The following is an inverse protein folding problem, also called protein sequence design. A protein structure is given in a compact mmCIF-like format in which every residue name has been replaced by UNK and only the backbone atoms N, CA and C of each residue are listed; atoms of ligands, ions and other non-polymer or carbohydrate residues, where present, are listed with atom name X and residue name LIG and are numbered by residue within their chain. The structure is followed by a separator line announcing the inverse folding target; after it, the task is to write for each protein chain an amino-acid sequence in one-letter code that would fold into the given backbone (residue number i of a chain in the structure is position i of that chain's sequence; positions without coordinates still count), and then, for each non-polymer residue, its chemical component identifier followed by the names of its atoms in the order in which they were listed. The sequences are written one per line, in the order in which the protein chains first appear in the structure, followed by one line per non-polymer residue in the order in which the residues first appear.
data_IF_739151658158
#
_entry.id   IF_739151658158
#
_cell.length_a   1.000
_cell.length_b   1.000
_cell.length_c   1.000
_cell.angle_alpha   90.00
_cell.angle_beta   90.00
_cell.angle_gamma   90.00
#
_symmetry.space_group_name_H-M   'P 1'
#
loop_
_entity.id
_entity.type
_entity.pdbx_description
1 polymer ?
#
# COMPACT_ATOMS: atom_id res chain seq x y z
N UNK A 1 4.09 25.46 -7.09
CA UNK A 1 5.13 24.97 -8.35
C UNK A 1 4.04 24.21 -8.87
N UNK A 2 3.26 23.39 -8.84
CA UNK A 2 2.56 22.59 -10.02
C UNK A 2 1.68 23.36 -11.12
N UNK A 3 1.15 24.78 -10.49
CA UNK A 3 0.49 25.78 -11.31
C UNK A 3 1.08 26.54 -12.25
N UNK A 4 2.88 26.05 -12.02
CA UNK A 4 3.68 27.05 -13.29
C UNK A 4 4.16 26.26 -14.09
N UNK A 5 4.44 24.93 -13.61
CA UNK A 5 4.58 23.77 -14.82
C UNK A 5 3.13 22.98 -15.64
N UNK A 6 2.14 22.88 -15.14
CA UNK A 6 1.29 22.04 -16.08
C UNK A 6 -0.13 23.53 -15.87
N UNK A 7 -0.57 24.64 -16.15
CA UNK A 7 -0.97 25.60 -16.01
C UNK A 7 -2.47 25.16 -15.39
N UNK A 8 -3.19 25.82 -14.97
CA UNK A 8 -4.28 26.53 -14.13
C UNK A 8 -5.51 25.13 -14.21
N UNK A 9 -5.22 24.39 -15.20
CA UNK A 9 -6.04 23.06 -15.19
C UNK A 9 -6.15 21.99 -14.10
N UNK A 10 -7.16 21.86 -13.97
CA UNK A 10 -7.57 20.43 -12.70
C UNK A 10 -6.60 19.38 -13.15
N UNK A 11 -6.93 18.93 -14.65
CA UNK A 11 -6.17 17.84 -15.04
C UNK A 11 -5.40 17.30 -14.68
N UNK A 12 -3.95 17.98 -14.47
CA UNK A 12 -2.81 17.22 -13.75
C UNK A 12 -2.69 17.30 -12.30
N UNK A 13 -3.43 17.72 -12.09
CA UNK A 13 -3.57 17.67 -10.18
C UNK A 13 -4.53 16.09 -10.43
N UNK A 14 -5.35 15.64 -10.90
CA UNK A 14 -6.23 14.49 -11.13
C UNK A 14 -5.25 13.15 -11.43
N UNK A 15 -4.62 13.73 -12.49
CA UNK A 15 -3.35 12.53 -12.93
C UNK A 15 -2.26 12.34 -11.87
N UNK A 16 -1.59 13.23 -10.95
CA UNK A 16 -1.22 13.21 -10.65
C UNK A 16 -2.25 12.71 -8.81
N UNK A 17 -2.91 12.67 -8.58
CA UNK A 17 -3.73 12.25 -7.76
C UNK A 17 -3.95 10.31 -8.42
N UNK A 18 -4.42 10.46 -9.15
CA UNK A 18 -4.93 8.78 -9.74
C UNK A 18 -3.69 7.87 -9.43
N UNK A 19 -2.31 8.50 -10.26
CA UNK A 19 -0.85 8.25 -9.46
C UNK A 19 -0.62 7.56 -8.46
N UNK A 20 -1.12 8.84 -7.63
CA UNK A 20 -0.68 8.23 -6.18
C UNK A 20 -1.78 7.42 -5.73
N UNK A 21 -2.91 7.13 -5.94
CA UNK A 21 -3.93 6.07 -5.31
C UNK A 21 -3.26 5.18 -6.42
N UNK A 22 -2.98 4.81 -7.35
CA UNK A 22 -2.40 4.10 -7.60
C UNK A 22 -0.97 2.79 -7.25
N UNK A 23 -0.32 4.07 -6.75
CA UNK A 23 1.01 3.85 -5.89
C UNK A 23 0.29 3.65 -4.53
N UNK A 24 -0.67 3.80 -3.54
CA UNK A 24 -1.43 3.33 -2.58
C UNK A 24 -1.77 1.93 -2.89
N UNK A 25 -2.09 1.76 -3.61
CA UNK A 25 -2.77 0.01 -3.99
C UNK A 25 -1.53 -0.59 -4.27
N UNK A 26 0.12 -0.26 -4.81
CA UNK A 26 0.94 -1.15 -4.57
C UNK A 26 1.46 -0.83 -3.52
N UNK A 27 1.78 -0.11 -2.88
CA UNK A 27 2.30 -0.27 -1.48
C UNK A 27 0.87 -1.10 -0.46
N UNK A 28 0.05 -1.01 -0.56
CA UNK A 28 -1.24 -2.39 -0.13
C UNK A 28 -0.41 -3.55 -0.23
N UNK A 29 -0.49 -3.77 -1.68
CA UNK A 29 -0.12 -4.77 -2.38
C UNK A 29 1.41 -5.50 -1.86
N UNK A 30 2.12 -4.46 -1.90
CA UNK A 30 3.65 -4.83 -1.48
C UNK A 30 3.98 -5.41 0.28
N UNK A 31 2.97 -4.62 1.24
CA UNK A 31 2.58 -5.15 2.20
C UNK A 31 2.06 -6.63 2.74
N UNK A 32 1.21 -6.58 2.19
CA UNK A 32 0.02 -8.10 2.40
C UNK A 32 0.89 -8.92 1.29
N UNK A 33 1.95 -8.81 0.66
CA UNK A 33 2.56 -9.85 -0.23
C UNK A 33 3.88 -10.44 1.03
N UNK A 34 4.16 -9.28 1.68
CA UNK A 34 5.51 -9.40 2.12
C UNK A 34 4.97 -10.30 3.67
N UNK A 35 4.04 -9.60 4.11
CA UNK A 35 3.61 -10.04 5.56
C UNK A 35 2.56 -12.17 5.43
N UNK A 36 1.96 -11.43 4.51
CA UNK A 36 1.19 -12.80 4.77
C UNK A 36 0.91 -13.37 3.23
N UNK A 37 2.04 -13.49 2.13
CA UNK A 37 2.05 -13.91 1.13
C UNK A 37 1.27 -13.69 0.04
N UNK A 38 1.74 -14.30 -1.72
CA UNK A 38 1.18 -13.42 -2.84
C UNK A 38 -0.19 -13.40 -3.11
N UNK A 39 -1.10 -14.61 -2.36
CA UNK A 39 -2.70 -14.49 -2.56
C UNK A 39 -3.12 -13.42 -1.85
N UNK A 40 -2.70 -13.52 -0.81
CA UNK A 40 -2.95 -12.29 0.30
C UNK A 40 -2.53 -10.65 -0.67
N UNK A 41 -1.45 -10.53 -1.13
CA UNK A 41 -1.48 -9.22 -1.44
C UNK A 41 -2.07 -9.23 -3.15
N UNK A 42 -2.47 -9.81 -3.43
CA UNK A 42 -3.05 -9.92 -4.60
C UNK A 42 -5.02 -9.56 -4.42
N UNK A 43 -5.26 -10.52 -3.60
CA UNK A 43 -6.64 -10.02 -2.90
C UNK A 43 -6.57 -8.58 -2.08
N UNK A 44 -5.75 -8.23 -1.56
CA UNK A 44 -5.81 -6.52 -0.75
C UNK A 44 -5.52 -5.46 -2.06
N UNK A 45 -4.52 -5.59 -3.39
CA UNK A 45 -4.76 -5.32 -4.52
C UNK A 45 -5.68 -4.88 -4.86
N UNK A 46 -6.59 -6.02 -5.18
CA UNK A 46 -8.29 -6.14 -5.61
C UNK A 46 -8.68 -5.54 -4.84
N UNK A 47 -9.02 -5.44 -3.27
CA UNK A 47 -9.65 -5.11 -2.68
C UNK A 47 -9.18 -3.48 -2.73
N UNK A 48 -8.23 -2.75 -2.80
CA UNK A 48 -7.86 -1.24 -2.52
C UNK A 48 -7.99 -0.58 -3.56
N UNK A 49 -7.73 -1.18 -4.92
CA UNK A 49 -8.01 -0.64 -6.60
C UNK A 49 -9.79 -0.94 -6.65
N UNK A 50 -10.97 -1.81 -6.18
CA UNK A 50 -12.09 -1.60 -6.14
C UNK A 50 -12.68 -0.40 -5.04
N UNK A 51 -12.47 -0.71 -3.81
CA UNK A 51 -12.49 -0.10 -3.02
C UNK A 51 -13.31 1.80 -3.29
N UNK A 52 -14.91 2.05 -2.85
CA UNK A 52 -15.53 3.15 -3.53
C UNK A 52 -15.18 4.53 -2.99
N UNK A 53 -14.52 4.57 -2.03
CA UNK A 53 -14.08 5.36 -1.12
C UNK A 53 -12.66 5.91 -1.99
N UNK A 54 -11.54 4.93 -2.06
CA UNK A 54 -10.26 5.34 -2.80
C UNK A 54 -10.58 6.10 -4.38
N UNK A 55 -11.08 4.98 -5.28
CA UNK A 55 -11.61 5.51 -6.49
C UNK A 55 -11.86 7.00 -6.69
N UNK A 56 -13.21 7.48 -5.67
CA UNK A 56 -13.66 8.70 -5.51
C UNK A 56 -12.27 9.70 -5.05
N UNK A 57 -11.48 9.84 -4.18
CA UNK A 57 -11.04 9.76 -3.65
C UNK A 57 -9.48 10.32 -4.46
N UNK A 58 -9.19 8.87 -5.32
CA UNK A 58 -7.98 9.51 -6.45
C UNK A 58 -8.66 10.45 -8.08
N UNK A 59 -9.53 10.41 -7.71
CA UNK A 59 -10.37 11.31 -9.14
C UNK A 59 -10.78 12.85 -8.38
N UNK A 60 -11.08 13.11 -6.90
CA UNK A 60 -10.97 14.82 -6.27
C UNK A 60 -9.67 15.13 -5.27
N UNK A 61 -9.85 16.31 -5.59
CA UNK A 61 -8.27 16.81 -5.15
C UNK A 61 -8.72 17.08 -3.46
N UNK A 62 -7.76 16.10 -3.13
CA UNK A 62 -7.97 16.06 -1.77
C UNK A 62 -6.46 15.99 -0.93
N UNK A 63 -6.52 16.51 0.17
CA UNK A 63 -5.20 16.26 0.60
C UNK A 63 -4.87 15.07 1.09
N UNK A 64 -6.06 14.13 1.77
CA UNK A 64 -5.63 13.19 1.90
C UNK A 64 -5.02 12.20 1.17
N UNK A 65 -5.59 11.53 -0.26
CA UNK A 65 -4.84 10.99 -0.80
C UNK A 65 -3.12 11.03 -0.79
N UNK A 66 -2.95 11.96 -1.22
CA UNK A 66 -0.89 11.95 -0.99
C UNK A 66 -0.75 11.58 0.32
N UNK A 67 -1.02 11.99 1.53
CA UNK A 67 -0.97 11.65 2.74
C UNK A 67 -1.36 9.97 2.98
N UNK A 68 -1.97 9.81 2.71
CA UNK A 68 -2.56 8.02 2.57
C UNK A 68 -1.18 7.16 1.63
N UNK A 69 -0.82 7.55 0.29
CA UNK A 69 0.09 7.32 -0.28
C UNK A 69 1.14 7.33 0.66
N UNK A 70 1.78 8.43 1.47
CA UNK A 70 2.90 8.90 2.12
C UNK A 70 2.89 7.30 3.17
N UNK A 71 1.68 7.50 4.09
CA UNK A 71 1.78 6.44 4.80
C UNK A 71 2.05 5.02 5.16
N UNK A 72 1.52 5.04 3.52
CA UNK A 72 1.18 3.18 3.30
C UNK A 72 2.55 3.36 2.59
N UNK A 73 3.24 4.23 2.25
CA UNK A 73 4.97 3.72 1.64
C UNK A 73 5.84 3.81 2.63
N UNK A 74 5.42 4.89 4.01
CA UNK A 74 6.68 4.42 5.33
C UNK A 74 6.04 3.46 6.01
N UNK A 75 4.77 2.87 6.29
CA UNK A 75 4.78 1.31 6.37
C UNK A 75 5.26 -0.03 5.79
N UNK A 76 5.34 0.29 4.41
CA UNK A 76 6.00 -0.98 3.45
C UNK A 76 7.25 -0.81 3.57
N UNK A 77 8.16 0.42 3.67
CA UNK A 77 9.64 0.79 3.92
C UNK A 77 9.94 0.02 5.38
N UNK A 78 8.92 0.05 6.70
CA UNK A 78 9.12 -0.27 8.07
C UNK A 78 9.00 -2.22 7.65
N UNK A 79 8.20 -2.39 7.08
CA UNK A 79 7.64 -3.92 6.61
C UNK A 79 8.72 -4.94 6.13
N UNK A 80 9.81 -3.54 4.84
CA UNK A 80 10.79 -4.28 4.02
C UNK A 80 12.25 -4.05 4.95
N UNK A 81 12.16 -3.35 5.99
CA UNK A 81 13.30 -3.12 6.94
C UNK A 81 13.29 -4.50 8.11
N UNK A 82 11.96 -4.91 8.45
CA UNK A 82 11.78 -5.43 9.74
C UNK A 82 11.67 -7.51 9.33
N UNK A 83 11.36 -7.49 7.98
CA UNK A 83 11.57 -8.68 7.28
C UNK A 83 13.02 -8.99 6.52
N UNK A 84 13.90 -7.86 6.78
CA UNK A 84 15.03 -8.22 6.41
C UNK A 84 16.33 -8.16 7.63
N UNK A 85 15.94 -8.57 8.83
CA UNK A 85 16.77 -8.27 10.11
C UNK A 85 17.03 -6.76 10.21
N UNK A 86 15.87 -5.90 10.22
CA UNK A 86 16.18 -5.04 11.02
C UNK A 86 17.17 -4.08 11.15
N UNK A 87 18.17 -4.30 10.00
CA UNK A 87 19.55 -3.40 10.39
C UNK A 87 19.58 -2.06 9.03
N UNK A 88 18.93 -2.19 8.22
CA UNK A 88 18.92 -0.61 7.45
C UNK A 88 18.76 0.16 8.25
N UNK A 89 20.17 1.07 8.58
CA UNK A 89 19.51 2.88 8.60
C UNK A 89 18.95 3.36 7.59
N UNK A 90 19.63 3.80 6.53
CA UNK A 90 19.03 3.27 5.39
C UNK A 90 17.16 4.04 5.13
N UNK A 91 16.41 2.89 5.48
CA UNK A 91 15.46 2.33 5.34
C UNK A 91 14.59 3.47 6.65
N UNK A 92 15.37 3.67 7.90
CA UNK A 92 14.88 4.26 8.56
C UNK A 92 14.84 5.85 8.33
N UNK A 93 15.94 6.46 8.11
CA UNK A 93 15.74 7.46 7.58
C UNK A 93 15.22 8.02 6.68
N UNK A 94 14.61 7.28 5.34
CA UNK A 94 13.72 6.88 4.53
C UNK A 94 12.03 6.94 5.31
N UNK A 95 11.76 6.21 6.05
CA UNK A 95 11.00 6.43 6.91
C UNK A 95 10.50 7.98 7.63
N UNK A 96 11.64 8.20 8.10
CA UNK A 96 11.66 9.59 9.25
C UNK A 96 11.47 10.82 8.30
N UNK A 97 11.91 10.98 7.22
CA UNK A 97 12.02 11.82 5.80
C UNK A 97 10.57 11.58 5.47
N UNK A 98 9.80 10.42 5.06
CA UNK A 98 8.32 10.10 4.84
C UNK A 98 7.44 10.65 6.01
N UNK A 99 7.80 10.36 6.88
CA UNK A 99 6.88 10.65 8.23
C UNK A 99 6.65 12.37 8.36
N UNK A 100 7.95 12.85 8.04
CA UNK A 100 7.84 14.58 8.10
C UNK A 100 7.09 14.83 7.16
N UNK A 101 7.01 14.30 5.78
CA UNK A 101 6.54 14.83 4.88
C UNK A 101 4.91 14.36 4.95
N UNK A 102 4.63 13.64 5.47
CA UNK A 102 3.44 13.29 5.72
C UNK A 102 2.64 14.20 6.47
N UNK A 103 3.31 14.45 7.45
CA UNK A 103 3.32 15.86 8.39
C UNK A 103 2.56 17.03 8.10
N UNK A 104 3.74 17.71 7.53
CA UNK A 104 3.71 18.65 6.40
C UNK A 104 2.31 18.74 5.82
N UNK A 105 1.82 17.60 5.40
CA UNK A 105 0.52 17.51 4.11
C UNK A 105 -0.74 17.54 4.66
N UNK A 106 -0.77 16.76 5.95
CA UNK A 106 -2.14 16.12 6.58
C UNK A 106 -2.04 16.30 8.17
N UNK A 107 -2.71 16.19 8.54
CA UNK A 107 -2.73 16.16 10.51
C UNK A 107 -2.01 14.93 10.77
N UNK A 108 -3.10 13.69 9.90
CA UNK A 108 -2.84 12.46 10.26
C UNK A 108 -1.13 11.88 10.24
N UNK A 109 -0.26 13.01 9.61
CA UNK A 109 1.17 13.02 9.40
C UNK A 109 1.62 13.05 10.67
N UNK A 110 1.26 13.58 11.98
CA UNK A 110 2.07 13.86 12.83
C UNK A 110 1.41 12.79 13.89
N UNK A 111 0.07 12.15 13.24
CA UNK A 111 -0.28 11.02 14.26
C UNK A 111 0.96 9.69 13.86
N UNK A 112 1.52 9.70 12.34
CA UNK A 112 2.02 8.66 12.27
C UNK A 112 3.50 9.12 12.87
N UNK A 113 4.11 10.07 12.94
CA UNK A 113 5.30 10.63 13.80
C UNK A 113 5.46 9.47 14.55
N UNK A 114 4.22 10.06 16.06
CA UNK A 114 4.01 9.42 17.33
C UNK A 114 4.06 7.78 16.66
N UNK A 115 3.03 7.35 16.24
CA UNK A 115 2.99 5.93 16.26
C UNK A 115 4.07 5.34 16.07
N UNK A 116 5.23 5.85 15.17
CA UNK A 116 6.74 5.47 14.50
C UNK A 116 7.32 5.14 16.12
N UNK A 117 7.75 6.40 16.68
CA UNK A 117 8.06 6.80 17.46
C UNK A 117 8.04 5.35 18.84
N UNK A 118 6.64 5.33 18.96
CA UNK A 118 6.38 4.61 20.18
C UNK A 118 6.65 3.22 19.77
N UNK A 119 5.97 3.10 18.36
CA UNK A 119 6.38 1.09 17.51
C UNK A 119 7.69 0.76 18.12
N UNK A 120 8.64 1.98 17.86
CA UNK A 120 10.39 1.59 18.09
C UNK A 120 10.43 1.51 19.52
N UNK A 121 9.99 2.20 20.10
CA UNK A 121 10.30 2.30 21.20
C UNK A 121 9.86 0.68 22.58
N UNK A 122 8.71 0.14 21.90
CA UNK A 122 8.24 -0.65 22.12
C UNK A 122 8.37 -2.41 21.79
N UNK A 123 9.98 -1.97 20.79
CA UNK A 123 10.22 -3.27 20.23
C UNK A 123 11.21 -4.26 21.70
N UNK A 124 11.23 -5.34 21.32
CA UNK A 124 12.15 -5.98 21.96
C UNK A 124 13.49 -6.54 21.62
N UNK A 125 14.06 -5.24 21.52
CA UNK A 125 15.46 -4.89 20.97
C UNK A 125 16.47 -3.91 22.22
N UNK A 126 17.90 -3.86 21.95
CA UNK A 126 18.43 -3.41 22.96
C UNK A 126 18.01 -1.83 23.46
N UNK A 127 17.80 -0.91 24.58
CA UNK A 127 17.83 -0.08 24.51
C UNK A 127 18.49 1.41 24.28
N UNK A 128 19.90 0.84 23.56
CA UNK A 128 20.37 1.72 22.96
C UNK A 128 19.85 1.89 21.31
N UNK A 129 19.92 0.28 20.74
CA UNK A 129 18.94 0.41 19.47
C UNK A 129 17.72 0.91 19.45
N UNK A 130 16.94 0.80 20.31
CA UNK A 130 15.60 1.73 20.26
C UNK A 130 15.65 3.33 20.22
N UNK A 131 17.06 3.60 21.19
CA UNK A 131 17.42 5.48 21.34
C UNK A 131 17.80 5.28 19.75
N UNK A 132 18.88 4.94 19.25
CA UNK A 132 19.21 4.68 18.01
C UNK A 132 18.33 5.09 17.15
N UNK A 133 17.24 4.24 16.58
CA UNK A 133 15.97 4.14 16.01
C UNK A 133 15.33 5.18 15.33
N UNK A 134 14.80 5.59 17.42
CA UNK A 134 14.43 6.64 17.65
C UNK A 134 14.71 7.96 17.28
N UNK A 135 15.68 8.43 17.30
CA UNK A 135 16.66 9.14 16.91
C UNK A 135 16.92 9.33 15.86
N UNK A 136 17.25 8.44 14.84
CA UNK A 136 17.19 8.22 13.50
C UNK A 136 16.07 8.50 12.71
N UNK A 137 15.20 8.44 13.13
CA UNK A 137 13.25 8.72 12.73
C UNK A 137 13.12 9.89 13.06
N UNK A 138 13.39 10.58 14.62
CA UNK A 138 13.02 12.17 14.92
C UNK A 138 13.76 12.98 13.89
N UNK A 139 15.42 12.88 13.85
CA UNK A 139 15.88 13.44 12.71
C UNK A 139 15.83 13.65 11.49
N UNK A 140 15.49 12.33 10.86
CA UNK A 140 14.91 12.62 9.42
C UNK A 140 13.71 13.41 9.16
N UNK A 141 12.67 12.89 10.04
CA UNK A 141 11.27 14.23 10.23
C UNK A 141 11.77 15.10 10.72
N UNK A 142 12.28 15.74 11.84
CA UNK A 142 12.63 16.98 11.90
C UNK A 142 13.43 18.18 10.71
N UNK A 143 14.69 17.17 9.89
CA UNK A 143 15.19 17.90 8.89
C UNK A 143 13.76 18.46 7.87
N UNK A 144 12.73 17.86 7.35
CA UNK A 144 11.61 18.51 6.87
C UNK A 144 10.99 19.81 7.54
N UNK A 145 10.57 19.03 9.00
CA UNK A 145 9.32 19.61 9.82
C UNK A 145 10.17 21.03 10.13
N UNK A 146 11.79 20.95 10.83
CA UNK A 146 12.37 21.88 11.36
C UNK A 146 11.76 22.92 10.52
N UNK A 147 12.39 23.67 9.46
CA UNK A 147 12.20 24.86 8.71
C UNK A 147 10.94 25.60 8.80
N UNK A 148 9.75 24.34 8.35
CA UNK A 148 8.60 24.84 8.87
C UNK A 148 7.97 25.65 10.57
N UNK A 149 8.64 24.50 10.82
CA UNK A 149 8.25 24.85 12.65
C UNK A 149 8.98 26.43 12.97
N UNK A 150 10.27 26.64 12.48
CA UNK A 150 11.38 27.79 12.60
C UNK A 150 10.53 29.01 11.67
N UNK A 151 9.48 28.79 10.80
CA UNK A 151 9.00 29.84 10.12
C UNK A 151 8.05 30.34 10.91
N UNK A 152 7.16 29.38 11.56
CA UNK A 152 5.86 29.10 12.43
C UNK A 152 5.90 30.49 13.40
N UNK A 153 7.51 29.88 14.15
CA UNK A 153 7.95 30.13 15.45
C UNK A 153 8.61 31.63 15.02
N UNK A 154 8.84 32.11 13.98
CA UNK A 154 10.02 33.42 14.30
C UNK A 154 9.06 34.31 13.03
N UNK A 155 7.73 34.08 12.64
CA UNK A 155 6.37 34.44 12.36
C UNK A 155 5.19 34.63 13.34
N UNK A 156 5.58 34.50 14.41
CA UNK A 156 4.28 34.03 15.16
C UNK A 156 3.03 33.65 14.32
N UNK A 157 3.28 33.00 13.50
CA UNK A 157 1.77 32.49 12.78
C UNK A 157 1.68 31.00 13.02
N UNK A 158 1.29 30.76 14.26
CA UNK A 158 0.87 29.70 14.50
C UNK A 158 -0.48 29.00 14.15
N UNK A 159 -1.29 29.88 13.33
CA UNK A 159 -2.77 29.88 12.69
C UNK A 159 -2.94 28.38 12.14
N UNK A 160 -1.58 28.29 10.76
CA UNK A 160 -1.94 26.86 10.78
C UNK A 160 -2.05 25.58 11.76
N UNK A 161 -1.78 25.66 12.81
CA UNK A 161 -2.26 24.60 14.16
C UNK A 161 -2.94 24.87 14.97
N UNK A 162 -2.80 26.27 15.59
CA UNK A 162 -4.06 26.48 16.30
C UNK A 162 -5.53 26.78 15.67
N UNK A 163 -5.77 27.37 14.47
CA UNK A 163 -7.16 27.18 13.93
C UNK A 163 -7.67 26.13 13.20
N UNK A 164 -6.69 25.31 12.75
CA UNK A 164 -7.10 23.61 12.13
C UNK A 164 -7.37 23.11 13.42
N UNK A 165 -6.79 23.07 14.48
CA UNK A 165 -7.40 22.33 15.58
C UNK A 165 -8.59 23.00 16.32
N UNK A 166 -8.60 24.64 16.70
CA UNK A 166 -9.66 24.95 17.25
C UNK A 166 -10.88 24.61 16.16
N UNK A 167 -11.02 24.51 14.96
CA UNK A 167 -12.22 24.73 13.85
C UNK A 167 -12.93 22.95 14.61
N UNK A 168 -11.74 22.09 14.55
CA UNK A 168 -12.15 20.70 14.67
C UNK A 168 -12.44 20.39 16.16
N UNK A 169 -12.51 20.81 16.92
CA UNK A 169 -12.48 20.45 17.94
C UNK A 169 -13.92 20.71 18.69
N UNK A 170 -14.40 19.98 19.23
CA UNK A 170 -16.28 20.20 19.93
C UNK A 170 -16.27 21.38 20.94
N UNK A 171 -17.55 22.24 21.03
CA UNK A 171 -17.89 23.11 21.99
C UNK A 171 -18.25 22.50 23.03
N UNK A 172 -17.96 22.00 23.99
CA UNK A 172 -19.15 21.54 25.15
C UNK A 172 -19.92 22.99 25.55
N UNK A 173 -21.13 22.06 26.06
CA UNK A 173 -22.48 22.54 26.45
C UNK A 173 -21.91 24.02 27.29
N UNK A 174 -22.57 24.80 26.68
CA UNK A 174 -22.24 26.27 27.53
C UNK A 174 -21.49 27.03 26.98
N UNK A 175 -20.38 26.68 25.87
CA UNK A 175 -18.99 27.17 25.58
C UNK A 175 -19.72 27.69 24.14
N UNK A 176 -19.64 29.12 23.63
CA UNK A 176 -19.85 29.51 22.91
C UNK A 176 -18.84 30.52 22.17
N UNK A 177 -17.77 29.47 21.60
CA UNK A 177 -16.52 30.25 21.00
C UNK A 177 -16.95 31.32 20.11
N UNK A 178 -16.15 32.03 19.88
CA UNK A 178 -16.01 33.35 19.00
C UNK A 178 -16.20 32.51 17.90
N UNK A 179 -16.86 33.50 16.36
CA UNK A 179 -16.76 32.92 14.93
C UNK A 179 -16.17 33.43 13.88
N UNK A 180 -15.54 34.32 14.90
CA UNK A 180 -15.19 35.26 13.60
C UNK A 180 -13.22 35.14 12.94
N UNK A 181 -12.72 35.44 12.12
CA UNK A 181 -11.33 35.38 11.80
C UNK A 181 -10.73 36.56 12.48
N UNK A 182 -9.42 36.35 12.99
CA UNK A 182 -9.01 36.75 14.57
C UNK A 182 -9.11 36.34 15.59
N UNK A 183 -9.76 36.05 16.10
CA UNK A 183 -9.74 34.70 17.43
C UNK A 183 -9.02 33.83 17.47
N UNK A 184 -8.32 33.22 16.62
CA UNK A 184 -7.89 31.72 16.35
C UNK A 184 -7.26 31.49 17.74
N UNK A 185 -6.66 32.03 18.40
CA UNK A 185 -5.51 31.63 20.12
C UNK A 185 -7.01 31.41 21.33
N UNK A 186 -7.62 32.54 21.19
CA UNK A 186 -9.23 32.64 21.84
C UNK A 186 -10.31 31.87 21.49
N UNK A 187 -10.48 30.65 20.15
CA UNK A 187 -11.25 29.90 19.63
C UNK A 187 -10.68 28.42 20.39
N UNK A 188 -9.21 28.14 19.90
CA UNK A 188 -8.50 26.87 20.77
C UNK A 188 -8.86 27.24 21.81
N UNK A 189 -8.11 27.87 22.97
CA UNK A 189 -8.25 28.44 24.30
C UNK A 189 -9.78 28.33 25.04
N UNK A 190 -10.66 28.58 24.21
CA UNK A 190 -12.13 28.59 24.55
C UNK A 190 -12.55 27.39 24.40
N UNK A 191 -12.90 26.63 23.54
CA UNK A 191 -12.66 25.02 23.34
C UNK A 191 -11.79 24.08 24.77
N UNK A 192 -10.50 24.64 24.36
CA UNK A 192 -9.93 23.81 25.49
C UNK A 192 -10.44 24.07 26.93
N UNK A 193 -10.78 25.26 27.70
CA UNK A 193 -11.57 25.45 28.37
C UNK A 193 -12.25 24.71 28.77
N UNK A 194 -13.38 24.92 27.87
CA UNK A 194 -14.81 24.15 27.77
C UNK A 194 -14.49 22.36 28.04
N UNK A 195 -13.45 22.48 27.26
CA UNK A 195 -13.61 20.22 27.19
C UNK A 195 -13.11 20.06 28.67
N UNK A 196 -12.42 21.04 29.38
CA UNK A 196 -11.59 20.89 30.57
C UNK A 196 -12.60 21.25 31.97
N UNK A 197 -13.49 22.21 31.81
CA UNK A 197 -14.79 22.67 33.21
C UNK A 197 -15.75 20.96 32.80
N UNK A 198 -15.40 20.33 31.52
CA UNK A 198 -16.83 19.38 31.20
C UNK A 198 -16.34 18.40 31.17
N UNK A 199 -15.05 17.43 32.24
CA UNK A 199 -14.70 16.34 31.73
C UNK A 199 -15.45 15.29 31.43
N UNK A 200 -16.56 15.09 32.30
CA UNK A 200 -17.49 13.85 31.87
C UNK A 200 -18.50 14.20 30.42
N UNK A 201 -18.50 15.16 30.17
CA UNK A 201 -18.81 15.05 28.16
C UNK A 201 -18.03 15.25 27.65
N UNK A 202 -16.77 15.54 27.68
CA UNK A 202 -15.88 15.43 27.25
C UNK A 202 -15.29 14.02 26.95
N UNK A 203 -14.79 13.33 28.07
CA UNK A 203 -15.01 11.63 27.80
C UNK A 203 -16.21 11.04 26.96
N UNK A 204 -17.49 11.46 27.19
CA UNK A 204 -18.41 10.87 26.38
C UNK A 204 -18.66 10.72 24.65
N UNK A 205 -18.18 12.49 24.53
CA UNK A 205 -18.10 12.65 23.33
C UNK A 205 -17.06 11.67 22.78
N UNK A 206 -15.49 12.23 23.66
CA UNK A 206 -14.18 10.98 23.01
C UNK A 206 -14.89 9.80 22.28
N UNK A 207 -15.65 9.12 23.72
CA UNK A 207 -15.83 7.60 23.38
C UNK A 207 -17.09 7.24 22.11
N UNK A 208 -17.83 8.50 22.00
CA UNK A 208 -19.26 8.24 21.02
C UNK A 208 -17.82 8.40 19.54
N UNK A 209 -16.98 9.74 19.56
CA UNK A 209 -16.33 9.50 18.37
C UNK A 209 -15.34 8.14 18.17
N UNK A 210 -14.76 8.10 19.07
CA UNK A 210 -14.08 7.01 18.79
C UNK A 210 -15.01 5.77 18.17
N UNK A 211 -16.04 5.84 18.62
CA UNK A 211 -17.15 4.54 17.95
C UNK A 211 -17.38 5.01 16.83
N UNK A 212 -17.83 6.35 16.36
CA UNK A 212 -17.85 6.80 14.92
C UNK A 212 -17.43 6.22 14.22
N UNK A 213 -15.41 6.65 14.60
CA UNK A 213 -14.60 6.50 13.26
C UNK A 213 -14.92 4.98 12.91
N UNK A 214 -15.58 3.91 13.51
CA UNK A 214 -15.35 2.93 12.86
C UNK A 214 -17.00 2.34 12.14
N UNK A 215 -17.85 3.49 12.07
CA UNK A 215 -18.88 3.57 11.53
C UNK A 215 -19.03 3.48 10.05
N UNK A 216 -19.57 2.10 9.51
CA UNK A 216 -19.43 1.86 8.23
C UNK A 216 -20.69 2.76 7.41
N UNK A 217 -21.55 3.70 8.09
CA UNK A 217 -22.21 4.66 7.15
C UNK A 217 -21.70 5.86 6.41
N UNK A 218 -21.34 6.67 5.11
CA UNK A 218 -20.97 7.27 4.76
C UNK A 218 -20.97 8.49 5.07
N UNK A 219 -20.56 9.57 6.82
CA UNK A 219 -21.19 10.47 7.27
C UNK A 219 -20.55 11.98 6.58
N UNK A 220 -20.97 12.63 6.24
CA UNK A 220 -20.68 14.19 6.43
C UNK A 220 -19.91 14.42 4.91
N UNK A 221 -19.96 13.92 4.08
CA UNK A 221 -19.57 13.49 2.47
C UNK A 221 -20.11 15.32 2.04
N UNK A 222 -21.04 15.89 2.64
CA UNK A 222 -21.46 16.90 2.17
C UNK A 222 -21.66 17.93 3.82
N UNK A 223 -22.14 19.15 3.42
CA UNK A 223 -22.16 19.83 4.79
C UNK A 223 -23.29 19.31 5.47
N UNK A 224 -23.61 19.21 6.83
CA UNK A 224 -25.10 18.76 7.58
C UNK A 224 -25.99 19.79 7.31
N UNK A 225 -25.71 21.18 7.16
CA UNK A 225 -26.08 22.14 6.67
C UNK A 225 -26.55 22.68 5.47
N UNK A 226 -27.70 22.13 5.19
CA UNK A 226 -28.38 22.31 3.81
C UNK A 226 -28.71 23.70 3.69
N UNK A 227 -28.63 24.78 4.76
CA UNK A 227 -29.11 26.21 3.81
C UNK A 227 -27.89 26.89 3.52
N UNK A 228 -26.39 26.22 4.06
CA UNK A 228 -25.31 27.12 3.80
C UNK A 228 -24.77 26.28 2.57
N UNK A 229 -25.47 25.03 1.80
CA UNK A 229 -24.81 24.53 1.34
C UNK A 229 -25.61 25.37 -0.18
N UNK A 230 -27.06 25.36 0.03
CA UNK A 230 -27.72 26.69 -0.90
C UNK A 230 -27.04 27.85 -1.08
N UNK A 231 -26.44 28.26 0.43
CA UNK A 231 -26.35 30.08 -0.21
C UNK A 231 -24.98 29.76 -0.57
N UNK A 232 -24.05 28.76 -0.42
CA UNK A 232 -22.78 28.76 -0.84
C UNK A 232 -22.56 28.36 -3.00
N UNK A 233 -23.62 27.79 -3.16
CA UNK A 233 -24.13 27.24 -4.34
C UNK A 233 -24.73 28.44 -5.49
N UNK A 234 -25.60 29.26 -4.26
CA UNK A 234 -25.76 30.91 -4.83
C UNK A 234 -24.81 31.44 -4.99
N UNK A 235 -23.90 31.67 -4.30
CA UNK A 235 -22.61 32.62 -4.20
C UNK A 235 -21.57 31.81 -5.31
N UNK A 236 -21.26 30.35 -5.58
CA UNK A 236 -20.91 29.64 -6.35
C UNK A 236 -21.29 28.41 -7.18
N UNK A 237 -21.70 28.77 -8.04
CA UNK A 237 -23.07 27.43 -8.58
C UNK A 237 -21.94 26.91 -8.94
N UNK A 238 -20.49 26.28 -9.26
CA UNK A 238 -20.30 25.33 -9.21
C UNK A 238 -20.33 24.15 -8.38
N UNK A 239 -20.15 24.86 -6.89
CA UNK A 239 -20.58 24.04 -5.63
C UNK A 239 -21.50 23.15 -5.40
N UNK A 240 -21.54 21.81 -5.41
CA UNK A 240 -23.07 20.85 -5.98
C UNK A 240 -23.65 20.54 -4.32
N UNK A 241 -24.80 20.81 -4.61
CA UNK A 241 -25.93 21.34 -3.74
C UNK A 241 -26.36 19.56 -3.30
N UNK A 242 -26.55 18.92 -4.35
CA UNK A 242 -26.99 17.24 -4.37
C UNK A 242 -25.91 16.92 -4.75
N UNK A 243 -25.48 15.98 -4.37
CA UNK A 243 -24.41 15.01 -4.81
C UNK A 243 -24.92 13.62 -5.37
N UNK A 244 -25.28 12.66 -6.04
CA UNK A 244 -25.94 11.70 -6.41
C UNK A 244 -25.10 10.80 -5.46
N UNK A 245 -23.75 10.90 -5.32
CA UNK A 245 -22.80 9.87 -4.42
C UNK A 245 -23.46 9.80 -3.54
N UNK A 246 -24.43 10.73 -2.61
CA UNK A 246 -24.72 11.12 -1.21
C UNK A 246 -26.68 10.25 -0.99
N UNK A 247 -26.63 9.78 -2.18
CA UNK A 247 -28.10 8.98 -1.96
C UNK A 247 -28.28 7.87 -1.30
N UNK A 248 -29.29 7.65 -1.14
CA UNK A 248 -29.52 6.05 0.05
C UNK A 248 -29.10 4.74 -0.24
N UNK A 249 -29.45 4.65 -1.71
CA UNK A 249 -28.54 3.72 -2.55
C UNK A 249 -26.92 3.45 -2.31
N UNK A 250 -25.95 4.64 -2.77
CA UNK A 250 -24.52 4.64 -2.36
C UNK A 250 -24.15 4.38 -1.55
N UNK A 251 -25.39 5.09 -0.25
CA UNK A 251 -24.33 4.71 1.25
C UNK A 251 -25.02 3.87 1.90
N UNK A 252 -25.75 2.99 1.49
CA UNK A 252 -26.26 1.75 1.57
C UNK A 252 -25.05 0.71 0.94
N UNK A 253 -24.90 0.77 0.02
CA UNK A 253 -23.80 -0.45 -1.02
C UNK A 253 -22.10 0.19 -0.08
N UNK A 254 -22.17 1.39 0.35
CA UNK A 254 -20.50 1.57 0.83
C UNK A 254 -21.00 1.23 2.51
N UNK A 255 -22.22 1.09 3.25
CA UNK A 255 -22.32 0.72 4.50
C UNK A 255 -22.28 -1.15 4.70
N UNK A 256 -22.75 -1.60 3.29
CA UNK A 256 -22.07 -3.15 3.38
C UNK A 256 -21.39 -3.53 3.01
N UNK A 257 -20.30 -2.94 2.39
CA UNK A 257 -19.10 -2.48 1.29
C UNK A 257 -18.10 -2.98 2.67
N UNK A 258 -18.12 -1.43 3.36
CA UNK A 258 -17.24 -1.32 4.31
C UNK A 258 -17.31 -2.09 5.69
N UNK A 259 -18.30 -2.56 5.79
CA UNK A 259 -18.85 -3.42 7.07
C UNK A 259 -18.31 -4.68 7.07
N UNK A 260 -18.65 -5.35 5.89
CA UNK A 260 -17.76 -6.42 5.23
C UNK A 260 -16.60 -6.67 5.57
N UNK A 261 -15.63 -5.43 5.09
CA UNK A 261 -14.51 -5.39 5.30
C UNK A 261 -13.98 -5.37 6.57
N UNK A 262 -14.81 -4.16 7.67
CA UNK A 262 -14.12 -4.16 8.63
C UNK A 262 -14.68 -6.25 9.64
N UNK A 263 -15.31 -6.37 9.08
CA UNK A 263 -15.89 -7.83 9.74
C UNK A 263 -14.82 -9.07 9.58
N UNK A 264 -14.52 -9.24 8.18
CA UNK A 264 -13.16 -9.40 7.84
C UNK A 264 -11.78 -8.62 8.16
N UNK A 265 -11.69 -7.78 8.41
CA UNK A 265 -10.75 -7.30 9.00
C UNK A 265 -10.53 -7.48 10.59
N UNK A 266 -11.27 -7.58 11.03
CA UNK A 266 -11.32 -8.07 12.75
C UNK A 266 -11.04 -9.58 12.28
N UNK A 267 -11.60 -10.68 12.14
CA UNK A 267 -11.04 -11.82 11.71
C UNK A 267 -9.75 -11.87 11.80
N UNK A 268 -9.98 -11.02 10.59
CA UNK A 268 -8.02 -11.19 9.99
C UNK A 268 -6.80 -10.94 10.93
N UNK A 269 -7.15 -9.58 11.74
CA UNK A 269 -6.49 -8.95 13.35
C UNK A 269 -6.13 -10.23 13.93
N UNK A 270 -7.25 -10.57 14.44
CA UNK A 270 -7.56 -12.14 15.52
C UNK A 270 -6.73 -13.04 14.74
N UNK A 271 -6.63 -13.27 13.60
CA UNK A 271 -5.69 -14.55 12.94
C UNK A 271 -4.20 -14.31 13.24
N UNK A 272 -3.79 -12.85 12.29
CA UNK A 272 -2.48 -12.62 12.22
C UNK A 272 -2.05 -11.64 13.77
N UNK A 273 -2.14 -11.65 14.72
CA UNK A 273 -2.04 -10.89 15.96
C UNK A 273 -0.98 -12.01 16.48
N UNK A 274 -1.12 -13.30 16.88
CA UNK A 274 0.17 -14.45 17.01
C UNK A 274 1.26 -14.66 16.22
N UNK A 275 0.92 -15.00 14.94
CA UNK A 275 1.48 -15.65 13.91
C UNK A 275 2.85 -14.91 12.91
N UNK A 276 2.40 -13.95 12.70
CA UNK A 276 3.07 -12.95 11.95
C UNK A 276 3.79 -11.72 12.35
N UNK A 277 5.05 -12.14 12.26
CA UNK A 277 5.86 -10.46 12.59
C UNK A 277 5.40 -9.49 11.82
N UNK A 278 5.68 -8.11 12.73
CA UNK A 278 4.85 -7.00 11.88
C UNK A 278 3.19 -6.79 11.42
N UNK A 279 3.01 -7.56 11.56
CA UNK A 279 1.02 -7.56 11.49
C UNK A 279 0.29 -6.77 12.43
N UNK A 280 0.67 -6.63 13.78
CA UNK A 280 0.62 -5.66 14.44
C UNK A 280 0.90 -4.26 14.47
N UNK A 281 1.46 -4.22 13.60
CA UNK A 281 1.75 -2.22 13.13
C UNK A 281 0.31 -2.09 12.32
N UNK A 282 -0.24 -3.18 11.28
CA UNK A 282 -2.08 -3.18 11.00
C UNK A 282 -3.17 -2.58 11.51
N UNK A 283 -2.59 -3.55 12.83
CA UNK A 283 -4.14 -3.40 14.08
C UNK A 283 -3.72 -2.18 14.86
N UNK A 284 -2.69 -2.00 14.83
CA UNK A 284 -2.30 -0.73 15.74
C UNK A 284 -2.74 0.49 15.52
N UNK A 285 -1.99 1.05 14.11
CA UNK A 285 -2.43 2.18 13.39
C UNK A 285 -3.59 2.67 13.17
N UNK A 286 -4.48 1.83 13.12
CA UNK A 286 -6.26 2.57 13.10
C UNK A 286 -6.69 2.62 14.43
N UNK A 287 -6.05 2.11 15.37
CA UNK A 287 -6.54 1.82 17.15
C UNK A 287 -6.20 3.45 17.21
N UNK A 288 -4.53 3.77 16.95
CA UNK A 288 -3.84 5.11 17.13
C UNK A 288 -4.37 5.86 16.64
N UNK A 289 -4.77 5.67 15.34
CA UNK A 289 -5.53 7.10 14.07
C UNK A 289 -6.64 7.44 15.29
N UNK A 290 -7.77 6.16 15.26
CA UNK A 290 -9.22 6.27 15.87
C UNK A 290 -8.81 7.66 17.27
N UNK A 291 -7.94 6.80 18.11
CA UNK A 291 -7.73 7.37 19.54
C UNK A 291 -7.46 8.87 19.20
N UNK A 292 -6.45 9.13 18.06
CA UNK A 292 -5.51 10.43 18.34
C UNK A 292 -6.85 11.24 17.18
N UNK A 293 -7.78 10.83 16.51
CA UNK A 293 -8.76 11.53 15.89
C UNK A 293 -10.07 11.86 17.14
N UNK A 294 -10.09 10.95 18.14
CA UNK A 294 -11.66 11.11 18.66
C UNK A 294 -11.63 11.99 19.70
N UNK A 295 -10.61 13.13 20.18
CA UNK A 295 -11.22 14.17 20.64
C UNK A 295 -11.30 15.48 19.81
N UNK A 296 -11.65 15.12 18.16
CA UNK A 296 -12.24 16.63 17.33
C UNK A 296 -13.50 15.38 16.20
N UNK A 297 -14.31 16.25 15.21
CA UNK A 297 -15.25 15.64 14.83
C UNK A 297 -14.38 14.57 13.56
N UNK A 298 -14.73 13.21 14.22
CA UNK A 298 -15.00 12.02 13.41
C UNK A 298 -15.37 12.42 12.30
N UNK A 299 -14.81 12.25 11.16
CA UNK A 299 -15.38 12.24 10.13
C UNK A 299 -14.68 11.28 9.18
N UNK A 300 -15.48 10.25 7.99
CA UNK A 300 -14.95 9.48 6.94
C UNK A 300 -13.56 9.89 6.85
N UNK A 301 -13.69 11.50 6.47
CA UNK A 301 -12.29 11.91 6.10
C UNK A 301 -10.62 11.56 6.88
N UNK A 302 -11.03 11.71 8.18
CA UNK A 302 -10.25 11.05 9.19
C UNK A 302 -9.63 9.50 9.05
N UNK A 303 -10.32 8.78 8.92
CA UNK A 303 -10.32 7.39 8.56
C UNK A 303 -9.58 7.15 7.49
N UNK A 304 -9.70 7.48 6.16
CA UNK A 304 -8.96 7.06 5.09
C UNK A 304 -7.36 6.60 4.89
N UNK A 305 -7.35 7.10 6.21
CA UNK A 305 -5.49 6.46 5.77
C UNK A 305 -5.46 5.07 6.83
N UNK A 306 -6.84 4.68 7.66
CA UNK A 306 -6.59 3.40 7.70
C UNK A 306 -7.27 2.17 6.87
N UNK A 307 -7.68 2.79 6.23
CA UNK A 307 -8.71 1.71 5.26
C UNK A 307 -7.81 0.77 4.33
N UNK A 308 -6.21 1.02 4.29
CA UNK A 308 -6.17 0.21 3.74
C UNK A 308 -5.04 -1.03 4.82
N UNK A 309 -5.03 -0.59 5.77
CA UNK A 309 -4.76 -2.16 6.65
C UNK A 309 -6.45 -2.81 6.97
N UNK A 310 -7.28 -2.29 6.97
CA UNK A 310 -8.83 -3.10 6.69
C UNK A 310 -8.56 -4.07 5.65
N UNK A 311 -8.25 -3.45 4.51
CA UNK A 311 -8.33 -4.21 3.55
C UNK A 311 -7.48 -5.29 3.53
N UNK A 312 -5.72 -5.02 3.83
CA UNK A 312 -4.90 -6.47 3.82
C UNK A 312 -5.45 -7.03 5.12
N UNK A 313 -6.06 -6.89 5.91
CA UNK A 313 -6.22 -7.60 7.05
C UNK A 313 -7.55 -8.58 6.49
N UNK A 314 -8.36 -7.91 6.28
CA UNK A 314 -9.58 -8.60 5.55
C UNK A 314 -9.44 -9.46 4.75
N UNK A 315 -8.49 -9.51 3.56
CA UNK A 315 -8.05 -10.36 2.68
C UNK A 315 -7.13 -11.36 3.36
N UNK A 316 -6.41 -11.40 4.19
CA UNK A 316 -5.49 -12.22 4.78
C UNK A 316 -6.82 -13.37 5.67
N UNK A 317 -7.57 -12.43 5.74
CA UNK A 317 -9.12 -13.39 6.11
C UNK A 317 -9.61 -14.25 5.34
N UNK A 318 -10.03 -13.34 4.04
CA UNK A 318 -10.11 -14.27 3.16
C UNK A 318 -9.47 -15.44 2.98
N UNK A 319 -8.47 -15.07 2.33
CA UNK A 319 -7.03 -16.33 2.33
C UNK A 319 -7.41 -17.48 2.94
N UNK A 320 -7.41 -17.10 4.83
CA UNK A 320 -7.26 -18.00 5.45
C UNK A 320 -8.79 -18.77 5.70
N UNK A 321 -9.79 -18.09 5.15
CA UNK A 321 -11.12 -18.94 5.22
C UNK A 321 -11.33 -19.83 3.86
N UNK A 322 -10.49 -19.46 2.74
CA UNK A 322 -10.33 -20.00 1.38
C UNK A 322 -9.77 -21.70 2.13
N UNK A 323 -8.86 -21.08 2.54
CA UNK A 323 -7.69 -22.40 2.66
C UNK A 323 -8.58 -23.42 3.78
N UNK A 324 -8.95 -23.03 4.88
CA UNK A 324 -9.40 -24.02 5.90
C UNK A 324 -11.10 -24.55 5.00
N UNK A 325 -11.51 -23.97 4.00
CA UNK A 325 -12.98 -24.37 3.63
C UNK A 325 -12.67 -25.73 2.62
N UNK A 326 -13.68 -26.24 2.63
CA UNK A 326 -13.83 -27.87 1.33
C UNK A 326 -13.22 -27.17 0.16
N UNK A 327 -13.26 -26.25 -1.02
CA UNK A 327 -12.62 -25.50 -2.03
C UNK A 327 -11.22 -25.39 -2.02
N UNK A 328 -10.62 -25.22 -0.76
CA UNK A 328 -9.06 -24.99 -0.20
C UNK A 328 -8.88 -26.80 -0.67
N UNK A 329 -9.42 -27.44 0.03
CA UNK A 329 -8.81 -28.59 -0.14
C UNK A 329 -9.24 -29.16 -1.23
N UNK A 330 -10.04 -29.11 -2.46
CA UNK A 330 -10.14 -29.55 -3.74
C UNK A 330 -9.10 -28.90 -4.77
N UNK A 331 -8.57 -27.54 -4.22
CA UNK A 331 -7.60 -26.59 -5.31
C UNK A 331 -6.14 -27.37 -4.91
N UNK A 332 -6.04 -27.49 -3.68
CA UNK A 332 -4.81 -27.99 -3.29
C UNK A 332 -4.70 -29.65 -3.93
N UNK A 333 -5.83 -30.70 -3.83
CA UNK A 333 -5.82 -31.74 -4.56
C UNK A 333 -5.54 -31.96 -5.89
N UNK A 334 -6.61 -30.55 -7.10
CA UNK A 334 -6.28 -30.40 -8.00
C UNK A 334 -4.60 -29.69 -8.42
N UNK A 335 -4.28 -29.38 -7.67
CA UNK A 335 -2.78 -28.61 -7.57
C UNK A 335 -1.80 -30.32 -7.71
N UNK A 336 -1.90 -31.05 -6.88
CA UNK A 336 -1.27 -32.13 -6.73
C UNK A 336 -1.23 -33.31 -7.56
N UNK A 337 -2.57 -33.32 -7.98
CA UNK A 337 -2.89 -34.06 -9.25
C UNK A 337 -1.93 -33.77 -10.43
N UNK A 338 -2.18 -32.47 -10.90
CA UNK A 338 -1.69 -31.57 -11.87
C UNK A 338 0.04 -32.11 -11.88
N UNK A 339 0.83 -31.29 -10.64
CA UNK A 339 2.01 -31.97 -10.26
C UNK A 339 2.35 -33.50 -10.35
N UNK A 340 1.47 -34.18 -10.47
CA UNK A 340 1.40 -35.60 -10.70
C UNK A 340 1.52 -35.81 -12.05
N UNK A 341 0.64 -35.29 -12.87
CA UNK A 341 0.25 -35.29 -13.92
C UNK A 341 1.58 -35.05 -14.87
N UNK A 342 2.40 -33.74 -14.64
CA UNK A 342 3.46 -33.33 -15.03
C UNK A 342 4.27 -34.08 -15.31
N UNK A 343 5.01 -34.92 -13.95
CA UNK A 343 5.68 -36.22 -14.10
C UNK A 343 5.40 -36.94 -15.10
N UNK A 344 4.17 -37.64 -15.59
CA UNK A 344 3.76 -38.40 -16.07
C UNK A 344 3.65 -37.88 -17.38
N UNK A 345 3.42 -37.03 -18.06
CA UNK A 345 3.31 -36.06 -19.15
C UNK A 345 4.56 -36.11 -19.51
N UNK A 346 5.75 -35.83 -18.45
CA UNK A 346 7.28 -35.78 -18.92
C UNK A 346 7.73 -37.43 -18.79
N UNK A 347 7.76 -38.33 -18.63
CA UNK A 347 7.75 -39.40 -19.25
C UNK A 347 7.15 -40.08 -20.27
N UNK A 348 6.15 -39.82 -20.65
CA UNK A 348 5.59 -39.88 -21.93
C UNK A 348 6.05 -39.10 -22.86
N UNK A 349 6.81 -38.37 -22.67
CA UNK A 349 7.24 -37.19 -23.66
C UNK A 349 8.59 -37.90 -23.92
N UNK A 350 9.37 -38.39 -22.88
CA UNK A 350 10.70 -39.04 -22.87
C UNK A 350 10.65 -40.17 -24.05
N UNK A 351 9.45 -40.85 -23.20
CA UNK A 351 9.13 -42.51 -24.50
C UNK A 351 9.01 -42.33 -25.71
N UNK A 352 7.96 -40.98 -25.92
CA UNK A 352 7.69 -40.71 -27.40
C UNK A 352 9.16 -39.76 -28.17
N UNK A 353 9.60 -39.60 -27.23
CA UNK A 353 10.95 -39.06 -28.41
C UNK A 353 12.13 -39.76 -28.48
N UNK A 354 12.26 -40.83 -27.06
CA UNK A 354 12.94 -42.01 -27.75
C UNK A 354 12.34 -42.88 -29.16
N UNK A 355 11.02 -43.08 -29.01
CA UNK A 355 10.64 -44.41 -30.45
C UNK A 355 11.02 -43.09 -31.57
N UNK A 356 10.33 -41.87 -31.69
CA UNK A 356 10.79 -41.15 -32.74
C UNK A 356 12.11 -41.00 -33.20
N UNK A 357 12.94 -40.95 -32.19
CA UNK A 357 14.74 -41.16 -32.38
C UNK A 357 15.07 -42.65 -32.95
N UNK A 358 14.27 -43.62 -32.59
CA UNK A 358 14.30 -44.86 -33.25
C UNK A 358 13.68 -45.21 -34.23
N UNK A 359 12.44 -44.79 -34.81
CA UNK A 359 12.33 -44.72 -36.03
C UNK A 359 13.29 -43.65 -37.07
N UNK A 360 13.57 -42.50 -36.64
CA UNK A 360 14.36 -42.04 -37.56
C UNK A 360 15.40 -42.61 -37.50
N UNK A 361 16.33 -43.23 -36.84
CA UNK A 361 17.66 -43.71 -36.73
C UNK A 361 17.65 -45.64 -37.86
N UNK A 362 16.54 -45.84 -37.40
CA UNK A 362 16.27 -47.37 -37.75
C UNK A 362 16.04 -47.14 -39.28
N UNK A 363 14.89 -46.71 -39.77
CA UNK A 363 13.81 -46.52 -40.78
C UNK A 363 14.47 -45.31 -41.76
N UNK A 364 15.23 -44.30 -41.20
CA UNK A 364 15.60 -43.26 -42.28
C UNK A 364 16.94 -43.42 -42.16
N UNK A 365 17.49 -43.23 -41.36
CA UNK A 365 19.22 -43.17 -41.05
C UNK A 365 19.37 -44.35 -41.29
N UNK A 366 19.07 -45.85 -41.09
CA UNK A 366 19.72 -47.08 -41.11
C UNK A 366 19.94 -47.40 -42.86
N UNK A 367 19.07 -47.41 -43.27
CA UNK A 367 18.35 -47.63 -44.68
C UNK A 367 19.69 -47.27 -45.99
N UNK A 368 20.12 -45.80 -45.44
CA UNK A 368 20.76 -44.75 -45.64
C UNK A 368 22.47 -45.03 -45.90
N UNK A 369 22.88 -45.26 -44.22
CA UNK A 369 23.64 -45.69 -44.05
C UNK A 369 24.03 -47.10 -44.34
N UNK A 370 23.61 -47.98 -44.33
CA UNK A 370 23.79 -49.27 -45.20
C UNK A 370 23.61 -48.94 -47.03
N UNK A 371 23.10 -48.20 -47.04
CA UNK A 371 23.38 -47.96 -48.72
C UNK A 371 24.97 -47.47 -49.25
N UNK A 372 24.50 -46.37 -48.07
CA UNK A 372 26.24 -45.93 -48.26
C UNK A 372 27.66 -46.58 -48.05
N UNK A 373 27.21 -47.85 -47.51
CA UNK A 373 28.24 -48.59 -47.16
C UNK A 373 28.60 -49.74 -48.26
N UNK A 374 27.64 -50.29 -48.71
CA UNK A 374 27.54 -51.22 -50.01
C UNK A 374 27.87 -50.50 -51.23
N UNK A 375 27.59 -48.87 -51.49
CA UNK A 375 27.68 -48.75 -52.69
C UNK A 375 28.97 -48.22 -52.57
N UNK A 376 30.32 -48.03 -51.17
CA UNK A 376 31.56 -46.85 -51.00
C UNK A 376 31.15 -45.38 -51.80
N UNK A 377 30.19 -44.81 -51.76
CA UNK A 377 29.55 -43.50 -52.49
C UNK A 377 29.14 -43.35 -50.97
N UNK A 378 30.01 -42.24 -50.54
CA UNK A 378 29.90 -41.53 -49.19
C UNK A 378 29.18 -40.04 -49.92
N UNK A 379 28.02 -39.90 -49.88
CA UNK A 379 27.14 -38.79 -50.26
C UNK A 379 27.25 -37.26 -49.68
N UNK A 380 28.01 -37.73 -48.55
CA UNK A 380 29.26 -36.39 -47.84
C UNK A 380 30.37 -36.04 -48.51
N UNK A 381 30.64 -37.22 -49.39
CA UNK A 381 32.37 -37.29 -50.09
C UNK A 381 31.58 -36.15 -51.28
N UNK A 382 30.88 -35.08 -50.91
CA UNK A 382 31.28 -33.86 -52.34
C UNK A 382 32.81 -33.53 -52.51
N UNK A 383 33.17 -34.43 -53.48
CA UNK A 383 34.29 -33.89 -54.11
C UNK A 383 34.69 -32.10 -54.16
N UNK A 384 35.33 -31.41 -53.30
CA UNK A 384 35.21 -30.05 -52.95
C UNK A 384 35.63 -29.58 -53.81
N UNK A 385 34.48 -28.73 -54.31
CA UNK A 385 34.52 -27.78 -55.81
C UNK A 385 35.63 -26.88 -55.37
N UNK A 386 36.52 -26.61 -56.84
CA UNK A 386 37.72 -25.99 -56.60
C UNK A 386 36.96 -24.30 -56.11
N UNK A 387 37.48 -24.00 -55.01
CA UNK A 387 37.08 -22.83 -54.48
C UNK A 387 35.92 -22.68 -53.16
N UNK A 388 35.57 -23.76 -53.00
CA UNK A 388 35.13 -24.16 -51.85
C UNK A 388 35.52 -23.31 -50.43
N UNK A 389 35.07 -22.48 -49.45
CA UNK A 389 35.66 -21.99 -48.34
C UNK A 389 35.63 -23.12 -47.43
N UNK A 390 35.14 -24.30 -47.23
CA UNK A 390 35.18 -25.37 -46.47
C UNK A 390 36.66 -25.77 -46.87
N UNK A 391 37.70 -24.97 -46.03
CA UNK A 391 38.81 -25.43 -46.34
C UNK A 391 39.05 -26.27 -45.23
N UNK A 392 39.68 -27.70 -45.12
CA UNK A 392 40.01 -28.70 -43.78
C UNK A 392 40.69 -27.81 -43.42
N UNK A 393 40.62 -27.41 -42.56
CA UNK A 393 41.72 -26.92 -41.09
C UNK A 393 42.70 -27.87 -41.17
N UNK A 394 43.82 -27.60 -41.52
CA UNK A 394 44.70 -27.97 -40.94
C UNK A 394 45.01 -28.40 -39.66
N UNK A 395 44.83 -30.16 -39.04
CA UNK A 395 44.90 -30.41 -37.36
C UNK A 395 46.09 -29.34 -37.26
N UNK A 396 45.87 -28.65 -37.35
CA UNK A 396 46.57 -27.54 -36.12
C UNK A 396 46.70 -28.27 -34.72
N UNK A 397 47.63 -29.17 -34.13
CA UNK A 397 47.87 -29.10 -32.86
C UNK A 397 47.50 -28.53 -31.88
N UNK A 398 46.27 -27.81 -31.89
CA UNK A 398 46.33 -26.92 -30.53
C UNK A 398 47.56 -27.10 -29.38
N UNK A 399 48.14 -26.30 -29.52
CA UNK A 399 49.19 -26.16 -28.18
C UNK A 399 48.30 -25.82 -27.09
N UNK A 400 49.12 -26.62 -25.84
CA UNK A 400 48.26 -26.72 -24.17
C UNK A 400 48.41 -24.86 -23.95
N UNK A 401 49.35 -24.05 -24.94
CA UNK A 401 49.40 -22.66 -24.49
C UNK A 401 48.81 -22.20 -25.18
N UNK A 402 47.42 -22.29 -26.36
CA UNK A 402 46.73 -21.72 -26.68
C UNK A 402 45.58 -21.88 -26.58
N UNK A 403 45.18 -23.20 -25.91
CA UNK A 403 44.41 -23.62 -24.82
C UNK A 403 44.00 -22.49 -23.55
N UNK A 404 45.04 -22.44 -22.96
CA UNK A 404 44.92 -21.59 -21.75
C UNK A 404 44.73 -19.79 -22.24
N UNK A 405 44.80 -19.75 -23.24
CA UNK A 405 45.04 -17.91 -23.58
C UNK A 405 43.10 -17.84 -24.03
N UNK A 406 42.46 -18.80 -23.84
CA UNK A 406 40.88 -18.56 -24.13
C UNK A 406 40.25 -18.90 -22.81
N UNK A 407 40.32 -19.20 -21.57
CA UNK A 407 40.10 -18.86 -20.21
C UNK A 407 40.92 -17.94 -19.17
#
# INVERSE_FOLDING_TARGET
ASYKFFGTGLTPFRILQALLGTGTCLAVWGIARRLFGPTTGLLALAGAALFPVHIVLAGIEYPVSPGTFLIWLVLWILVIRETSGGRSTALLIAAGIGSGLTAMLFEGGLVLCLFLLVSVGIRTVSWQARLSDCAVLGLGASLLLGPWVYKMIRTDDLRPLILKAGIHLPAAPGVYPPLWEGSGKNLLESKLTGLADNPGWTVRHFASELLHFWDPYPDRLISADAKARMQFHEMDSRMVVQNSLVGALPRMLYAIGFGTVLIMAAAGAMAASRPVPGAMLLVAWPLVLGICYSPFFTQMRYRIPADPAFIILGAYAVKTAMQRTLWGRIVQFAKTLWEGWKKIAEKIMLFWTFVLLLILFVVVVGPIAILMKIFRKDPMHFRSAPGSFWALRDRTREGLEECLRQF
#
